data_IF_932837794556
#
_entry.id   IF_932837794556
#
_cell.length_a   1.000
_cell.length_b   1.000
_cell.length_c   1.000
_cell.angle_alpha   90.00
_cell.angle_beta   90.00
_cell.angle_gamma   90.00
#
_symmetry.space_group_name_H-M   'P 1'
#
loop_
_entity.id
_entity.type
_entity.pdbx_description
1 polymer ?
#
# COMPACT_ATOMS: atom_id res chain seq x y z
N UNK A 1 -5.74 4.52 10.14
CA UNK A 1 -5.20 4.19 9.00
C UNK A 1 -5.81 2.90 8.65
N UNK A 2 -5.54 3.06 6.86
CA UNK A 2 -5.57 1.91 6.21
C UNK A 2 -4.17 1.41 5.83
N UNK A 3 -4.08 -0.02 5.86
CA UNK A 3 -2.74 -0.56 4.75
C UNK A 3 -3.31 -1.50 3.76
N UNK A 4 -2.82 -1.15 2.56
CA UNK A 4 -3.35 -1.62 1.52
C UNK A 4 -2.08 -2.68 0.95
N UNK A 5 -2.57 -4.09 1.07
CA UNK A 5 -1.07 -4.80 1.00
C UNK A 5 -1.60 -6.17 -0.20
N UNK A 6 -0.81 -6.35 -1.08
CA UNK A 6 -1.23 -7.61 -2.04
C UNK A 6 -1.06 -9.28 -1.08
N UNK A 7 -0.56 -9.25 0.14
CA UNK A 7 -0.25 -10.42 0.80
C UNK A 7 -0.02 -10.02 2.13
N UNK A 8 -0.89 -11.16 2.73
CA UNK A 8 -1.07 -10.58 4.92
C UNK A 8 -1.41 -12.14 5.25
N UNK A 9 -1.05 -12.46 6.40
CA UNK A 9 -1.20 -13.39 6.54
C UNK A 9 -2.44 -13.84 7.16
N UNK A 10 -2.84 -15.14 6.90
CA UNK A 10 -2.75 -16.19 6.85
C UNK A 10 -1.97 -16.53 4.83
N UNK A 11 -2.29 -15.86 4.55
CA UNK A 11 -1.92 -15.60 2.57
C UNK A 11 -0.59 -15.02 2.38
N UNK A 12 0.56 -16.06 2.82
CA UNK A 12 1.81 -16.02 1.87
C UNK A 12 2.42 -16.02 0.92
N UNK A 13 2.76 -14.85 -0.01
CA UNK A 13 3.79 -15.12 -1.72
C UNK A 13 5.30 -14.76 -1.11
N UNK A 14 5.18 -13.90 -0.36
CA UNK A 14 6.35 -13.64 0.16
C UNK A 14 6.82 -13.08 1.49
N UNK A 15 7.82 -12.42 1.33
CA UNK A 15 8.43 -11.35 2.34
C UNK A 15 7.44 -10.24 2.89
N UNK A 16 6.67 -9.43 2.08
CA UNK A 16 6.12 -8.40 2.60
C UNK A 16 4.43 -9.19 3.38
N UNK A 17 4.35 -10.09 3.41
CA UNK A 17 3.26 -10.32 4.14
C UNK A 17 3.82 -10.64 5.53
N UNK A 18 5.43 -10.73 5.96
CA UNK A 18 5.89 -10.90 7.35
C UNK A 18 6.13 -9.58 7.42
N UNK A 19 6.75 -8.71 6.73
CA UNK A 19 6.93 -6.90 7.27
C UNK A 19 6.12 -6.21 7.02
N UNK A 20 4.55 -6.68 6.26
CA UNK A 20 3.27 -5.95 6.78
C UNK A 20 2.83 -6.17 8.13
N UNK A 21 2.58 -7.60 8.33
CA UNK A 21 2.32 -7.73 9.64
C UNK A 21 2.90 -7.48 11.14
N UNK A 22 4.41 -7.66 10.78
CA UNK A 22 5.00 -7.16 11.98
C UNK A 22 4.69 -5.09 11.74
N UNK A 23 5.31 -4.67 10.50
CA UNK A 23 4.36 -3.22 10.28
C UNK A 23 3.74 -2.70 11.38
N UNK A 24 2.00 -3.78 10.98
CA UNK A 24 1.23 -3.41 11.41
C UNK A 24 0.78 -3.13 13.02
N UNK A 25 1.67 -4.53 13.79
CA UNK A 25 1.64 -4.80 14.91
C UNK A 25 2.46 -4.00 15.85
N UNK A 26 3.65 -3.02 15.26
CA UNK A 26 4.34 -2.21 15.56
C UNK A 26 3.30 -0.78 15.99
N UNK A 27 2.94 -0.69 14.47
CA UNK A 27 1.85 0.47 15.13
C UNK A 27 0.59 0.70 15.86
N UNK A 28 0.36 -0.57 16.03
CA UNK A 28 -0.58 -0.58 17.30
C UNK A 28 0.11 -0.08 18.55
N UNK A 29 1.43 -1.17 18.65
CA UNK A 29 2.10 -0.87 20.10
C UNK A 29 1.83 0.44 19.99
N UNK A 30 2.23 1.62 19.10
CA UNK A 30 2.59 2.71 19.11
C UNK A 30 1.31 3.92 19.24
N UNK A 31 0.14 2.73 19.50
CA UNK A 31 -1.46 3.47 19.25
C UNK A 31 -2.19 4.10 18.48
N UNK A 32 -1.61 3.34 17.33
CA UNK A 32 -2.32 3.74 15.65
C UNK A 32 -3.08 2.51 15.74
N UNK A 33 -4.26 3.13 15.50
CA UNK A 33 -5.70 2.16 14.90
C UNK A 33 -5.27 1.80 12.90
N UNK A 34 -4.98 0.42 13.32
CA UNK A 34 -5.17 -0.07 12.03
C UNK A 34 -5.58 -0.89 11.33
N UNK A 35 -6.00 -0.82 9.98
CA UNK A 35 -6.84 -1.50 9.12
C UNK A 35 -6.25 -2.34 8.07
N UNK A 36 -6.21 -3.76 7.91
CA UNK A 36 -4.98 -4.10 6.56
C UNK A 36 -6.30 -4.42 5.92
N UNK A 37 -5.99 -4.36 4.49
CA UNK A 37 -7.25 -4.79 3.06
C UNK A 37 -6.11 -5.02 2.31
N UNK A 38 -6.18 -6.68 2.53
CA UNK A 38 -5.73 -7.25 1.61
C UNK A 38 -6.39 -8.31 0.60
N UNK A 39 -6.04 -9.12 -0.27
CA UNK A 39 -6.43 -10.36 -1.37
C UNK A 39 -6.35 -11.35 -0.41
N UNK A 40 -7.13 -12.11 -0.19
CA UNK A 40 -7.79 -13.38 0.17
C UNK A 40 -8.37 -14.49 -0.71
N UNK A 41 -7.98 -15.43 -1.38
CA UNK A 41 -8.65 -16.53 -2.65
C UNK A 41 -9.50 -17.63 -1.68
N UNK A 42 -9.08 -17.62 -0.52
CA UNK A 42 -9.38 -19.12 0.43
C UNK A 42 -10.99 -18.45 1.05
N UNK A 43 -10.94 -17.31 1.78
CA UNK A 43 -12.11 -17.00 2.47
C UNK A 43 -12.18 -15.27 2.28
N UNK A 44 -12.89 -14.51 2.60
CA UNK A 44 -13.19 -12.97 2.44
C UNK A 44 -14.09 -12.45 3.87
N UNK A 45 -13.83 -11.40 4.01
CA UNK A 45 -14.29 -10.59 5.36
C UNK A 45 -13.62 -10.28 6.66
N UNK A 46 -14.38 -9.50 7.12
CA UNK A 46 -13.38 -8.74 8.70
C UNK A 46 -12.90 -9.86 9.24
N UNK A 47 -11.88 -9.81 9.74
CA UNK A 47 -11.08 -10.70 11.17
C UNK A 47 -10.23 -9.54 11.74
N UNK A 48 -10.33 -10.01 13.12
CA UNK A 48 -9.22 -9.05 14.24
C UNK A 48 -8.65 -10.58 14.90
N UNK A 49 -7.36 -10.24 14.62
CA UNK A 49 -6.26 -11.02 15.28
C UNK A 49 -6.24 -11.03 16.52
N UNK A 50 -5.50 -12.09 17.53
CA UNK A 50 -5.44 -11.61 19.11
C UNK A 50 -4.63 -10.39 19.61
N UNK A 51 -3.39 -9.91 18.34
CA UNK A 51 -2.49 -9.22 18.29
C UNK A 51 -3.03 -7.70 18.10
N UNK A 52 -4.58 -7.85 18.09
CA UNK A 52 -5.52 -6.59 17.77
C UNK A 52 -5.43 -5.95 16.15
N UNK A 53 -4.71 -6.39 15.42
CA UNK A 53 -4.93 -6.08 13.96
C UNK A 53 -6.33 -6.58 13.12
N UNK A 54 -7.02 -5.30 12.59
CA UNK A 54 -7.80 -5.54 11.82
C UNK A 54 -7.85 -5.64 10.71
N UNK A 55 -8.37 -6.62 9.82
CA UNK A 55 -7.88 -7.17 8.38
C UNK A 55 -9.19 -7.19 8.08
N UNK A 56 -9.39 -7.00 6.77
CA UNK A 56 -10.16 -6.98 5.80
C UNK A 56 -9.69 -7.57 5.17
N UNK A 57 -10.15 -8.78 4.04
CA UNK A 57 -9.60 -9.86 3.43
C UNK A 57 -11.03 -10.23 1.82
N UNK A 58 -10.28 -9.29 1.14
CA UNK A 58 -11.43 -8.98 -0.47
C UNK A 58 -10.77 -10.08 -1.42
N UNK A 59 -11.29 -10.60 -2.07
CA UNK A 59 -11.57 -10.93 -3.57
C UNK A 59 -12.42 -10.55 -4.34
N UNK A 60 -11.73 -10.36 -5.90
CA UNK A 60 -12.35 -10.12 -6.94
C UNK A 60 -13.61 -10.90 -6.72
N UNK A 61 -14.89 -10.71 -7.08
CA UNK A 61 -16.28 -10.75 -7.87
C UNK A 61 -15.96 -11.06 -9.02
N UNK A 62 -15.43 -10.84 -9.94
CA UNK A 62 -15.42 -11.18 -11.57
C UNK A 62 -14.62 -12.46 -11.96
N UNK A 63 -15.35 -13.17 -12.57
CA UNK A 63 -14.83 -14.67 -13.16
C UNK A 63 -15.56 -14.69 -14.43
N UNK A 64 -14.68 -15.12 -15.11
CA UNK A 64 -13.19 -15.74 -14.87
C UNK A 64 -12.09 -14.42 -15.62
N UNK A 65 -10.78 -14.42 -14.49
CA UNK A 65 -10.11 -13.29 -15.21
C UNK A 65 -9.75 -13.30 -16.13
N UNK A 66 -9.48 -12.64 -17.21
CA UNK A 66 -8.89 -12.88 -18.35
C UNK A 66 -7.55 -12.52 -18.41
N UNK A 67 -6.65 -12.07 -17.08
CA UNK A 67 -5.45 -11.61 -17.10
C UNK A 67 -4.98 -10.81 -15.85
N UNK A 68 -4.02 -10.72 -15.20
CA UNK A 68 -3.67 -10.25 -14.06
C UNK A 68 -3.93 -8.80 -13.79
N UNK A 69 -4.18 -7.99 -14.50
CA UNK A 69 -4.80 -6.37 -14.83
C UNK A 69 -5.73 -6.26 -14.59
N UNK A 70 -6.47 -6.99 -15.39
CA UNK A 70 -8.04 -7.39 -15.43
C UNK A 70 -8.65 -7.49 -13.88
N UNK A 71 -7.93 -8.03 -13.34
CA UNK A 71 -7.96 -9.19 -11.74
C UNK A 71 -7.85 -7.86 -11.08
N UNK A 72 -6.44 -7.16 -10.75
CA UNK A 72 -6.62 -6.18 -10.52
C UNK A 72 -7.24 -4.77 -10.34
N UNK A 73 -7.68 -4.47 -11.40
CA UNK A 73 -8.75 -3.28 -11.62
C UNK A 73 -9.98 -4.00 -10.74
N UNK A 74 -10.70 -5.35 -11.07
CA UNK A 74 -11.89 -5.82 -10.27
C UNK A 74 -11.22 -5.58 -8.57
N UNK A 75 -10.29 -6.22 -8.48
CA UNK A 75 -9.94 -6.40 -6.83
C UNK A 75 -10.03 -4.84 -6.13
N UNK A 76 -9.26 -3.59 -6.88
CA UNK A 76 -9.48 -2.29 -6.67
C UNK A 76 -10.65 -1.62 -6.18
N UNK A 77 -11.69 -2.20 -7.05
CA UNK A 77 -13.33 -1.68 -6.36
C UNK A 77 -13.68 -2.24 -5.36
N UNK A 78 -13.19 -3.39 -4.78
CA UNK A 78 -13.69 -4.04 -3.56
C UNK A 78 -12.54 -3.45 -2.63
N UNK A 79 -11.25 -3.08 -3.16
CA UNK A 79 -10.82 -2.40 -1.96
C UNK A 79 -11.48 -1.19 -1.52
N UNK A 80 -11.65 -0.32 -2.36
CA UNK A 80 -12.16 0.89 -2.90
C UNK A 80 -13.55 0.95 -1.50
N UNK A 81 -14.37 -0.03 -1.98
CA UNK A 81 -15.51 -0.13 -1.05
C UNK A 81 -15.19 -0.13 0.31
N UNK A 82 -14.80 -1.63 0.70
CA UNK A 82 -14.36 -1.49 2.55
C UNK A 82 -13.27 -0.42 2.60
N UNK A 83 -12.57 0.02 2.17
CA UNK A 83 -11.99 1.33 2.58
C UNK A 83 -13.13 2.64 2.73
N UNK A 84 -14.03 2.80 1.83
CA UNK A 84 -15.26 3.66 2.05
C UNK A 84 -15.94 3.27 3.21
N UNK A 85 -16.95 2.11 3.74
CA UNK A 85 -17.03 1.35 4.60
C UNK A 85 -16.46 1.62 6.22
N UNK A 86 -15.01 1.43 5.92
CA UNK A 86 -14.26 2.00 7.32
C UNK A 86 -14.60 2.82 7.44
N UNK A 87 -14.36 4.25 6.32
CA UNK A 87 -14.25 5.52 6.37
C UNK A 87 -15.53 5.85 7.10
N UNK A 88 -16.37 5.40 6.71
CA UNK A 88 -17.86 6.12 7.37
C UNK A 88 -18.10 5.24 8.94
N UNK A 89 -17.50 4.19 8.75
CA UNK A 89 -17.77 3.23 10.22
C UNK A 89 -16.74 3.97 11.04
N UNK A 90 -15.73 4.78 10.94
CA UNK A 90 -14.97 5.42 11.52
C UNK A 90 -15.03 7.37 11.78
N UNK A 91 -16.78 7.48 11.35
CA UNK A 91 -17.24 8.95 10.96
C UNK A 91 -16.14 9.58 10.43
N UNK A 92 -15.75 9.35 9.69
CA UNK A 92 -14.64 9.99 8.78
C UNK A 92 -13.26 9.94 9.69
N UNK A 93 -12.98 9.88 11.01
CA UNK A 93 -11.66 9.78 11.38
C UNK A 93 -10.64 8.96 10.90
N UNK A 94 -10.36 8.43 9.51
CA UNK A 94 -9.36 7.97 9.09
C UNK A 94 -8.02 9.38 8.03
N UNK A 95 -7.03 9.09 8.60
CA UNK A 95 -5.76 10.22 8.24
C UNK A 95 -5.33 10.01 7.02
N UNK A 96 -4.72 8.38 6.80
CA UNK A 96 -3.72 8.20 6.52
C UNK A 96 -4.22 6.51 5.40
N UNK A 97 -3.31 6.83 4.15
CA UNK A 97 -3.64 5.12 3.26
C UNK A 97 -2.17 4.93 3.13
N UNK A 98 -1.55 3.78 3.95
CA UNK A 98 -0.19 3.08 3.26
C UNK A 98 -0.36 2.33 2.04
N UNK A 99 0.43 2.20 0.96
CA UNK A 99 -0.15 0.89 -0.18
C UNK A 99 1.08 0.66 -0.46
N UNK A 100 0.91 -0.81 -0.07
CA UNK A 100 2.25 -1.63 -0.45
C UNK A 100 2.47 -2.61 -1.52
N UNK A 101 3.30 -1.72 -2.39
CA UNK A 101 3.07 -1.86 -3.87
C UNK A 101 2.23 -1.46 -4.92
N UNK A 102 2.16 -2.15 -6.13
CA UNK A 102 1.10 -1.19 -7.08
C UNK A 102 -0.10 -1.95 -6.74
N UNK A 103 -0.25 -3.21 -6.42
CA UNK A 103 -1.26 -3.62 -6.67
C UNK A 103 -3.01 -2.80 -6.56
N UNK A 104 -2.37 -1.63 -5.08
CA UNK A 104 -3.66 -1.23 -4.82
C UNK A 104 -3.92 0.54 -4.71
N UNK A 105 -2.78 0.75 -6.09
CA UNK A 105 -2.28 2.22 -6.68
C UNK A 105 -4.05 3.17 -7.02
N UNK A 106 -4.56 2.30 -8.23
CA UNK A 106 -5.57 2.74 -8.61
C UNK A 106 -6.80 2.85 -7.57
N UNK A 107 -6.74 1.93 -6.44
CA UNK A 107 -7.82 2.31 -5.00
C UNK A 107 -7.31 3.54 -4.53
N UNK A 108 -6.42 3.95 -3.93
CA UNK A 108 -5.70 4.85 -2.97
C UNK A 108 -5.62 6.11 -3.83
N UNK A 109 -5.73 6.33 -5.28
CA UNK A 109 -5.79 7.73 -6.12
C UNK A 109 -7.26 7.55 -5.83
N UNK A 110 -7.77 7.06 -6.38
CA UNK A 110 -9.46 7.50 -5.84
C UNK A 110 -10.28 7.66 -4.68
N UNK A 111 -9.40 6.80 -3.59
CA UNK A 111 -9.33 7.33 -2.33
C UNK A 111 -9.47 8.47 -1.78
N UNK A 112 -7.95 8.71 -2.30
CA UNK A 112 -7.33 10.34 -1.86
C UNK A 112 -8.31 11.51 -2.44
N UNK A 113 -8.57 10.82 -3.91
CA UNK A 113 -9.61 12.21 -4.76
C UNK A 113 -11.01 12.11 -3.68
N UNK A 114 -11.65 11.17 -3.78
CA UNK A 114 -13.22 11.18 -3.21
C UNK A 114 -13.15 11.78 -1.47
N UNK A 115 -12.33 11.24 -0.72
CA UNK A 115 -12.40 11.07 0.57
C UNK A 115 -10.99 12.23 1.08
N UNK A 116 -10.30 13.24 0.23
CA UNK A 116 -8.98 13.75 0.50
C UNK A 116 -8.35 12.92 1.50
N UNK A 117 -8.47 11.92 1.66
CA UNK A 117 -7.28 10.92 2.53
C UNK A 117 -5.83 10.99 1.89
N UNK A 118 -4.91 11.65 2.40
CA UNK A 118 -3.50 11.13 1.90
C UNK A 118 -2.74 9.78 1.80
N UNK A 119 -2.40 9.64 0.81
CA UNK A 119 -1.43 8.06 0.87
C UNK A 119 -0.11 7.74 0.64
N UNK A 120 0.87 7.17 1.52
CA UNK A 120 2.34 6.94 1.23
C UNK A 120 2.00 5.45 0.35
N UNK A 121 3.04 5.94 -0.89
CA UNK A 121 3.24 4.45 -1.73
C UNK A 121 4.38 3.78 -0.70
N UNK A 122 4.39 3.15 -0.26
CA UNK A 122 5.53 1.54 0.07
C UNK A 122 6.16 1.15 -1.06
N UNK A 123 7.38 1.01 -1.45
CA UNK A 123 7.77 0.17 -2.48
C UNK A 123 8.82 -0.60 -2.08
N UNK A 124 8.20 -2.29 -2.03
CA UNK A 124 9.35 -3.16 -2.30
C UNK A 124 9.86 -3.68 -3.06
N UNK A 125 9.45 -3.25 -4.36
CA UNK A 125 9.61 -3.78 -5.79
C UNK A 125 9.13 -3.36 -6.79
N UNK A 126 9.67 -3.39 -7.99
CA UNK A 126 9.51 -2.24 -8.96
C UNK A 126 9.61 -3.15 -10.17
N UNK A 127 8.11 -2.65 -11.07
CA UNK A 127 8.19 -3.61 -12.74
C UNK A 127 9.46 -4.06 -13.61
N UNK A 128 10.43 -2.82 -13.62
CA UNK A 128 11.67 -3.53 -14.11
C UNK A 128 12.72 -4.37 -13.72
N UNK A 129 12.23 -4.67 -12.10
CA UNK A 129 13.09 -5.94 -11.67
C UNK A 129 12.09 -6.80 -11.73
N UNK A 130 10.67 -7.07 -11.35
CA UNK A 130 9.96 -8.73 -11.65
C UNK A 130 10.23 -8.56 -12.99
N UNK A 131 9.73 -8.02 -14.07
CA UNK A 131 9.88 -8.64 -15.26
C UNK A 131 11.32 -8.27 -16.09
N UNK A 132 12.29 -8.23 -15.41
CA UNK A 132 13.64 -8.39 -15.99
C UNK A 132 13.98 -7.17 -17.11
N UNK A 133 13.28 -5.79 -16.79
CA UNK A 133 13.45 -4.83 -18.35
C UNK A 133 12.44 -5.14 -19.04
N UNK A 134 11.16 -6.13 -19.19
CA UNK A 134 10.47 -6.65 -20.26
C UNK A 134 9.55 -5.56 -20.18
N UNK A 135 9.91 -5.53 -21.95
CA UNK A 135 9.11 -3.62 -22.35
C UNK A 135 7.31 -4.30 -22.89
N UNK A 136 6.61 -5.62 -23.03
CA UNK A 136 5.53 -6.03 -23.33
C UNK A 136 4.34 -5.21 -22.39
N UNK A 137 2.79 -5.62 -22.89
CA UNK A 137 2.06 -4.84 -22.91
C UNK A 137 1.45 -4.39 -21.76
N UNK A 138 1.63 -5.92 -20.84
CA UNK A 138 1.65 -5.86 -19.14
C UNK A 138 2.53 -5.04 -18.57
N UNK A 139 3.89 -5.40 -18.60
CA UNK A 139 4.84 -4.77 -18.26
C UNK A 139 4.73 -3.69 -18.06
N UNK A 140 4.21 -2.86 -19.64
CA UNK A 140 4.14 -1.32 -19.68
C UNK A 140 3.16 -0.73 -18.81
N UNK A 141 1.75 -1.55 -18.65
CA UNK A 141 0.92 -0.88 -18.09
C UNK A 141 1.13 -0.77 -16.33
N UNK A 142 1.55 -1.90 -15.57
CA UNK A 142 2.06 -2.34 -14.30
C UNK A 142 3.35 -0.77 -14.08
N UNK A 143 4.10 -0.53 -14.92
CA UNK A 143 5.24 0.49 -14.55
C UNK A 143 4.06 1.41 -15.14
N UNK A 144 3.14 2.13 -15.35
CA UNK A 144 2.57 3.23 -15.57
C UNK A 144 0.96 3.21 -14.51
N UNK A 145 1.06 2.03 -13.94
CA UNK A 145 0.53 2.45 -12.32
C UNK A 145 1.27 2.95 -11.30
N UNK A 146 2.62 1.78 -11.49
CA UNK A 146 3.67 2.83 -10.28
C UNK A 146 4.17 4.11 -10.65
N UNK A 147 4.44 4.36 -11.55
CA UNK A 147 4.16 5.94 -12.16
C UNK A 147 2.92 7.11 -11.47
N UNK A 148 1.94 5.97 -11.73
CA UNK A 148 0.80 7.45 -10.94
C UNK A 148 0.96 7.11 -10.15
N UNK A 149 0.92 5.86 -8.97
CA UNK A 149 1.41 6.10 -7.35
C UNK A 149 2.26 7.48 -7.47
N UNK A 150 3.75 6.97 -7.94
CA UNK A 150 4.90 8.32 -7.63
C UNK A 150 4.32 9.68 -7.71
N UNK A 151 3.36 9.90 -8.96
CA UNK A 151 2.82 11.27 -8.99
C UNK A 151 1.59 11.40 -8.32
N UNK A 152 1.11 11.03 -7.16
CA UNK A 152 0.22 11.03 -6.84
C UNK A 152 0.18 10.74 -5.24
N UNK A 153 1.32 9.98 -4.88
CA UNK A 153 1.28 10.01 -3.00
C UNK A 153 1.95 10.84 -2.51
N UNK A 154 1.67 11.39 -1.46
CA UNK A 154 2.12 12.46 -0.64
C UNK A 154 3.92 11.88 -0.58
N UNK A 155 4.17 10.44 -0.07
CA UNK A 155 5.44 10.25 0.08
C UNK A 155 5.86 8.96 -0.48
N UNK A 156 6.69 8.31 -0.94
CA UNK A 156 7.39 7.56 -1.34
C UNK A 156 8.20 6.57 0.10
N UNK A 157 7.74 5.53 0.71
CA UNK A 157 8.94 4.70 1.49
C UNK A 157 9.45 3.98 0.91
N UNK A 158 11.08 3.69 0.86
CA UNK A 158 11.87 2.24 0.49
C UNK A 158 12.51 2.24 1.60
N UNK A 159 13.11 0.79 1.81
CA UNK A 159 13.79 -0.08 2.25
C UNK A 159 15.38 0.57 2.41
N UNK A 160 15.34 0.56 1.57
CA UNK A 160 17.12 0.53 1.13
C UNK A 160 17.79 2.09 0.19
N UNK A 161 18.61 2.73 0.44
CA UNK A 161 19.24 3.49 -0.39
C UNK A 161 19.56 2.81 -1.58
N UNK A 162 19.44 1.47 -1.85
CA UNK A 162 19.31 0.80 -3.16
C UNK A 162 18.13 1.02 -4.07
N UNK A 163 16.89 1.11 -3.41
CA UNK A 163 15.74 0.52 -3.67
C UNK A 163 15.94 2.96 -4.14
N UNK A 164 16.07 3.45 -3.42
CA UNK A 164 15.88 5.02 -3.70
C UNK A 164 16.41 5.16 -5.32
N UNK A 165 17.75 4.57 -5.53
CA UNK A 165 18.40 5.05 -6.68
C UNK A 165 17.81 4.06 -7.72
N UNK A 166 17.18 3.69 -7.49
CA UNK A 166 16.43 2.67 -8.66
C UNK A 166 15.50 3.23 -9.07
N UNK A 167 14.62 4.13 -7.97
CA UNK A 167 12.83 4.49 -8.27
C UNK A 167 13.34 5.93 -9.15
N UNK A 168 14.73 6.01 -9.22
CA UNK A 168 15.61 7.44 -9.14
C UNK A 168 15.86 7.24 -11.00
N UNK A 169 16.15 6.35 -10.96
CA UNK A 169 17.09 5.33 -12.19
C UNK A 169 15.59 5.06 -13.24
N UNK A 170 14.72 4.75 -12.72
CA UNK A 170 13.91 3.78 -13.75
C UNK A 170 12.54 4.79 -13.82
N UNK A 171 12.24 5.63 -12.94
CA UNK A 171 10.80 6.81 -12.62
C UNK A 171 11.22 8.12 -12.83
N UNK A 172 12.21 8.47 -12.71
CA UNK A 172 13.24 9.82 -12.11
C UNK A 172 12.09 10.41 -11.30
N UNK A 173 11.85 10.04 -10.22
CA UNK A 173 11.46 10.01 -9.12
C UNK A 173 12.20 11.17 -8.23
N UNK A 174 11.41 12.10 -7.52
CA UNK A 174 12.06 12.90 -7.26
C UNK A 174 13.04 12.78 -5.53
N UNK A 175 14.22 13.27 -5.47
CA UNK A 175 14.80 12.58 -3.90
C UNK A 175 13.97 13.21 -3.02
N UNK A 176 13.43 14.47 -2.95
CA UNK A 176 12.36 15.15 -1.91
C UNK A 176 11.34 14.37 -1.45
N UNK A 177 10.75 13.46 -2.31
CA UNK A 177 10.04 12.63 -1.92
C UNK A 177 9.93 10.60 -1.28
N UNK A 178 11.15 10.88 -1.34
CA UNK A 178 11.30 9.39 -1.13
C UNK A 178 12.41 9.67 0.46
N UNK A 179 11.36 8.78 1.04
CA UNK A 179 12.14 8.26 2.84
C UNK A 179 12.62 7.09 2.60
N UNK A 180 14.29 6.57 3.14
CA UNK A 180 14.87 5.45 3.46
C UNK A 180 14.60 5.39 4.56
N UNK A 181 13.67 3.96 4.68
CA UNK A 181 13.48 3.47 7.05
C UNK A 181 13.98 2.03 6.62
N UNK A 182 14.61 1.51 6.86
CA UNK A 182 15.38 0.04 7.27
C UNK A 182 14.78 -0.58 7.74
N UNK A 183 14.08 -1.57 7.75
CA UNK A 183 13.17 -2.35 8.74
C UNK A 183 14.63 -2.95 9.33
N UNK A 184 16.31 -3.21 9.48
CA UNK A 184 16.94 -3.47 10.38
C UNK A 184 17.49 -2.60 11.45
N UNK A 185 16.99 -1.19 10.90
CA UNK A 185 17.20 -0.32 12.07
C UNK A 185 16.44 -0.54 13.55
N UNK A 186 16.70 -0.68 14.61
CA UNK A 186 16.45 -0.34 15.81
C UNK A 186 15.03 0.48 15.66
N UNK A 187 15.18 2.13 15.60
CA UNK A 187 14.22 2.35 15.12
C UNK A 187 13.29 2.94 13.89
N UNK A 188 13.24 1.59 13.21
CA UNK A 188 12.74 1.57 11.91
C UNK A 188 11.27 1.93 11.70
N UNK A 189 10.72 1.97 13.31
CA UNK A 189 9.21 2.31 13.18
C UNK A 189 9.10 3.47 13.49
N UNK A 190 9.52 4.16 14.48
CA UNK A 190 9.93 5.49 14.61
C UNK A 190 9.71 6.22 13.23
N UNK A 191 10.93 6.10 12.30
CA UNK A 191 11.32 6.12 11.07
C UNK A 191 9.83 6.57 10.01
N UNK A 192 9.31 4.99 10.40
CA UNK A 192 7.80 5.30 9.79
C UNK A 192 6.74 6.36 10.28
N UNK A 193 6.69 6.40 11.68
CA UNK A 193 5.81 7.24 11.85
C UNK A 193 6.14 8.50 12.04
N UNK A 194 7.32 9.09 11.72
CA UNK A 194 7.87 10.48 11.89
C UNK A 194 7.59 10.63 9.90
N UNK A 195 7.28 9.93 9.33
CA UNK A 195 6.72 9.82 7.74
C UNK A 195 5.66 10.53 7.68
N UNK A 196 4.65 9.57 8.75
CA UNK A 196 3.04 9.99 8.73
C UNK A 196 2.74 10.92 9.03
N UNK A 197 3.34 11.08 10.51
CA UNK A 197 3.00 12.85 11.21
C UNK A 197 3.42 13.85 10.75
N UNK A 198 4.63 14.32 9.62
CA UNK A 198 4.88 14.96 9.13
C UNK A 198 3.84 15.36 7.52
N UNK A 199 3.53 14.24 7.24
CA UNK A 199 2.54 14.27 5.98
C UNK A 199 0.52 14.56 6.52
N UNK A 200 0.34 14.61 8.08
CA UNK A 200 -0.41 15.08 8.91
C UNK A 200 -0.62 16.39 9.11
N UNK A 201 0.77 17.03 9.33
CA UNK A 201 0.54 18.15 9.41
C UNK A 201 0.98 19.64 8.58
N UNK A 202 0.55 18.50 7.55
CA UNK A 202 0.79 19.97 6.22
C UNK A 202 -0.92 19.70 5.91
N UNK A 203 -1.84 21.40 6.24
CA UNK A 203 -2.72 21.19 6.04
C UNK A 203 -3.22 20.81 4.56
N UNK A 204 -4.38 20.13 4.33
CA UNK A 204 -4.88 19.92 2.75
C UNK A 204 -5.22 21.08 2.02
N UNK A 205 -4.49 21.47 1.00
CA UNK A 205 -4.64 22.22 -0.06
C UNK A 205 -5.80 22.28 -0.64
#
# INVERSE_FOLDING_TARGET
MIIFTWEFPPRIAGQLAYYVNRLAAELIKKNVDVYVVTYNNSWTGFHQGADGIKAFRISDKVQPQINVLTWMLSLNQEAERVAADIYYSMKHELDLIDVHDWHFIPAAVTLKRALKIPFVFSIDSIEPHRSRNNSGPLSSSIKSIESLGMAETARILVKSEWMKQELKRYYNASDNMIEVVSPAAESWIDGILATYQKLLEVPAN
#
